data_IF_207503772937
#
_entry.id   IF_207503772937
#
_cell.length_a   1.000
_cell.length_b   1.000
_cell.length_c   1.000
_cell.angle_alpha   90.00
_cell.angle_beta   90.00
_cell.angle_gamma   90.00
#
_symmetry.space_group_name_H-M   'P 1'
#
loop_
_entity.id
_entity.type
_entity.pdbx_description
1 polymer ?
#
# COMPACT_ATOMS: atom_id res chain seq x y z
N UNK A 1 7.24 -17.65 -10.35
CA UNK A 1 7.59 -16.55 -9.75
C UNK A 1 6.03 -15.05 -10.07
N UNK A 2 4.95 -14.88 -9.50
CA UNK A 2 4.20 -14.06 -9.78
C UNK A 2 5.19 -12.53 -9.67
N UNK A 3 4.83 -11.83 -11.38
CA UNK A 3 5.71 -10.74 -11.52
C UNK A 3 4.84 -9.60 -11.52
N UNK A 4 4.65 -8.82 -10.23
CA UNK A 4 4.17 -7.71 -9.89
C UNK A 4 4.51 -6.77 -10.40
N UNK A 5 3.34 -6.23 -11.53
CA UNK A 5 3.52 -4.73 -12.67
C UNK A 5 2.55 -3.55 -12.30
N UNK A 6 2.24 -3.36 -13.12
CA UNK A 6 1.34 -2.34 -12.71
C UNK A 6 -0.12 -3.17 -11.77
N UNK A 7 -0.54 -1.99 -11.09
CA UNK A 7 -1.90 -2.06 -9.97
C UNK A 7 -3.21 -2.47 -10.90
N UNK A 8 -3.68 -4.07 -10.53
CA UNK A 8 -4.45 -4.59 -11.25
C UNK A 8 -5.39 -5.20 -10.54
N UNK A 9 -6.90 -5.28 -10.79
CA UNK A 9 -7.96 -5.48 -9.92
C UNK A 9 -7.48 -7.25 -9.47
N UNK A 10 -6.52 -7.92 -10.15
CA UNK A 10 -6.08 -9.22 -9.60
C UNK A 10 -5.59 -8.91 -8.17
N UNK A 11 -4.78 -7.93 -8.03
CA UNK A 11 -4.61 -7.79 -6.66
C UNK A 11 -5.48 -7.95 -5.24
N UNK A 12 -6.60 -7.53 -5.54
CA UNK A 12 -7.92 -7.06 -4.83
C UNK A 12 -7.69 -9.20 -3.79
N UNK A 13 -7.52 -10.03 -5.13
CA UNK A 13 -8.06 -11.44 -4.05
C UNK A 13 -7.05 -11.48 -3.53
N UNK A 14 -5.56 -11.30 -3.71
CA UNK A 14 -4.44 -11.32 -2.78
C UNK A 14 -4.53 -11.10 -1.26
N UNK A 15 -5.16 -9.62 -0.98
CA UNK A 15 -5.46 -9.02 -0.09
C UNK A 15 -6.86 -9.69 0.79
N UNK A 16 -7.59 -10.59 0.27
CA UNK A 16 -8.58 -11.07 0.79
C UNK A 16 -8.51 -11.53 2.14
N UNK A 17 -8.47 -11.53 3.38
CA UNK A 17 -8.26 -12.18 4.66
C UNK A 17 -9.80 -12.78 5.00
N UNK A 18 -10.57 -12.26 4.30
CA UNK A 18 -12.07 -13.27 4.68
C UNK A 18 -13.15 -12.64 6.19
N UNK A 19 -12.58 -11.91 6.69
CA UNK A 19 -12.78 -11.47 8.10
C UNK A 19 -14.15 -10.24 7.48
N UNK A 20 -13.82 -9.70 6.71
CA UNK A 20 -15.24 -8.82 6.46
C UNK A 20 -14.95 -8.22 4.96
N UNK A 21 -15.64 -9.09 3.72
CA UNK A 21 -15.61 -9.69 2.72
C UNK A 21 -16.43 -7.58 1.86
N UNK A 22 -17.08 -7.66 2.47
CA UNK A 22 -17.72 -6.20 1.85
C UNK A 22 -16.65 -5.33 2.12
N UNK A 23 -16.20 -5.04 3.57
CA UNK A 23 -15.15 -3.77 3.81
C UNK A 23 -13.82 -3.85 3.17
N UNK A 24 -13.36 -4.99 2.81
CA UNK A 24 -12.02 -5.58 1.70
C UNK A 24 -11.92 -5.21 1.05
N UNK A 25 -12.82 -5.59 0.04
CA UNK A 25 -13.41 -4.78 -1.29
C UNK A 25 -13.55 -2.99 -1.27
N UNK A 26 -14.27 -2.51 -0.79
CA UNK A 26 -13.74 -1.26 -0.66
C UNK A 26 -12.57 -0.59 -0.09
N UNK A 27 -12.10 -1.17 0.87
CA UNK A 27 -10.78 -0.80 1.05
C UNK A 27 -9.33 -1.32 0.17
N UNK A 28 -9.56 -2.34 -0.59
CA UNK A 28 -8.83 -2.77 -1.75
C UNK A 28 -9.10 -1.75 -3.20
N UNK A 29 -10.36 -1.62 -3.17
CA UNK A 29 -10.74 -0.71 -4.52
C UNK A 29 -10.00 0.76 -4.36
N UNK A 30 -10.01 1.12 -3.16
CA UNK A 30 -9.91 2.39 -3.19
C UNK A 30 -8.58 2.59 -2.74
N UNK A 31 -7.40 1.34 -2.40
CA UNK A 31 -5.89 1.12 -2.59
C UNK A 31 -5.71 1.01 -4.25
N UNK A 32 -6.27 0.51 -5.39
CA UNK A 32 -5.49 0.27 -6.26
C UNK A 32 -5.93 1.65 -6.85
N UNK A 33 -6.79 2.07 -7.01
CA UNK A 33 -7.13 3.55 -7.37
C UNK A 33 -6.01 4.57 -7.47
N UNK A 34 -5.57 4.70 -5.15
CA UNK A 34 -4.37 5.58 -5.36
C UNK A 34 -3.16 4.89 -5.75
N UNK A 35 -2.77 3.88 -6.33
CA UNK A 35 -2.04 3.20 -6.61
C UNK A 35 -1.45 3.02 -8.05
N UNK A 36 -2.59 3.49 -8.64
CA UNK A 36 -2.74 3.66 -10.71
C UNK A 36 -2.08 5.13 -10.76
N UNK A 37 -3.15 6.39 -9.53
CA UNK A 37 -2.75 7.58 -9.58
C UNK A 37 -1.09 7.92 -9.50
N UNK A 38 -1.06 6.99 -8.10
CA UNK A 38 0.57 7.53 -7.99
C UNK A 38 1.23 6.76 -9.57
N UNK A 39 1.05 5.57 -9.75
CA UNK A 39 1.95 4.77 -10.92
C UNK A 39 1.88 6.08 -12.03
N UNK A 40 0.95 6.35 -12.49
CA UNK A 40 1.36 6.94 -13.45
C UNK A 40 1.80 8.73 -13.45
N UNK A 41 1.59 9.25 -12.09
CA UNK A 41 2.21 10.29 -11.90
C UNK A 41 3.71 10.03 -11.90
N UNK A 42 4.47 9.32 -11.28
CA UNK A 42 5.85 8.39 -10.75
C UNK A 42 6.41 8.03 -12.31
N UNK A 43 5.63 8.04 -13.69
CA UNK A 43 5.72 7.84 -14.52
C UNK A 43 6.14 5.94 -15.09
N UNK A 44 5.69 5.24 -14.43
CA UNK A 44 6.55 4.08 -14.10
C UNK A 44 6.49 3.03 -15.27
N UNK A 45 5.27 3.42 -16.34
CA UNK A 45 5.73 2.58 -17.10
C UNK A 45 6.60 3.17 -18.26
N UNK A 46 7.47 4.07 -18.53
CA UNK A 46 8.14 4.83 -18.86
C UNK A 46 9.62 3.75 -18.40
N UNK A 47 9.48 3.57 -17.11
CA UNK A 47 11.05 2.66 -16.13
C UNK A 47 11.48 1.73 -16.92
N UNK A 48 12.66 1.08 -16.91
CA UNK A 48 13.18 0.18 -17.10
C UNK A 48 11.72 -1.45 -16.38
N UNK A 49 11.77 -2.20 -16.76
CA UNK A 49 11.26 -3.70 -15.81
C UNK A 49 11.89 -4.23 -14.63
N UNK A 50 12.89 -3.96 -14.19
CA UNK A 50 13.49 -4.05 -13.73
C UNK A 50 12.79 -2.97 -12.05
N UNK A 51 12.18 -1.85 -12.52
CA UNK A 51 12.23 -0.47 -11.65
C UNK A 51 10.18 -0.82 -11.62
N UNK A 52 9.70 -1.31 -12.56
CA UNK A 52 8.30 -1.36 -12.56
C UNK A 52 8.11 -2.81 -11.82
N UNK A 53 9.07 -3.93 -11.49
CA UNK A 53 8.52 -4.81 -10.68
C UNK A 53 8.67 -4.44 -9.64
N UNK A 54 10.12 -3.90 -9.22
CA UNK A 54 10.28 -3.48 -7.99
C UNK A 54 9.14 -2.81 -6.98
N UNK A 55 8.24 -1.73 -7.61
CA UNK A 55 7.58 -0.86 -7.51
C UNK A 55 6.20 -1.26 -7.05
N UNK A 56 5.65 -2.18 -8.32
CA UNK A 56 5.07 -3.41 -8.43
C UNK A 56 4.66 -4.19 -6.93
N UNK A 57 5.74 -4.61 -6.89
CA UNK A 57 5.75 -5.81 -5.76
C UNK A 57 5.67 -5.06 -4.22
N UNK A 58 6.56 -4.16 -4.12
CA UNK A 58 6.43 -3.01 -3.16
C UNK A 58 4.88 -2.47 -2.73
N UNK A 59 4.19 -1.86 -3.82
CA UNK A 59 3.08 -1.36 -3.64
C UNK A 59 2.37 -2.76 -3.43
N UNK A 60 2.14 -3.91 -3.78
CA UNK A 60 1.14 -4.98 -3.83
C UNK A 60 1.35 -5.34 -2.10
N UNK A 61 2.56 -5.61 -1.53
CA UNK A 61 3.29 -5.55 -0.14
C UNK A 61 2.37 -4.87 0.53
N UNK A 62 2.51 -3.52 0.53
CA UNK A 62 1.64 -2.36 1.48
C UNK A 62 0.55 -2.52 1.12
N UNK A 63 -0.47 -2.32 0.09
CA UNK A 63 -1.52 -2.97 -0.02
C UNK A 63 -2.71 -3.92 1.04
N UNK A 64 -1.85 -4.88 1.02
CA UNK A 64 -2.34 -6.25 1.68
C UNK A 64 -1.78 -5.86 3.09
N UNK A 65 -0.99 -4.91 3.54
CA UNK A 65 -0.87 -4.59 4.99
C UNK A 65 -1.72 -3.18 5.28
N UNK A 66 -2.44 -2.24 4.55
CA UNK A 66 -3.04 -1.44 4.65
C UNK A 66 -4.34 -2.35 4.64
N UNK A 67 -5.04 -3.28 3.95
CA UNK A 67 -5.73 -3.82 4.25
C UNK A 67 -5.95 -4.76 5.12
N UNK A 68 -5.00 -4.83 5.80
CA UNK A 68 -4.78 -5.64 7.18
C UNK A 68 -5.02 -4.55 8.39
N UNK A 69 -4.30 -3.72 8.27
CA UNK A 69 -4.29 -2.69 9.29
C UNK A 69 -5.75 -1.99 9.61
N UNK A 70 -6.78 -1.55 8.14
CA UNK A 70 -7.65 -1.06 8.15
C UNK A 70 -8.40 -2.15 8.75
N UNK A 71 -8.43 -3.07 9.05
CA UNK A 71 -9.42 -4.37 9.38
C UNK A 71 -9.40 -4.37 10.84
N UNK A 72 -7.72 -3.74 11.40
CA UNK A 72 -7.94 -4.42 13.10
C UNK A 72 -9.32 -3.89 13.73
N UNK A 73 -9.37 -5.08 14.45
CA UNK A 73 -10.69 -4.52 15.87
C UNK A 73 -10.14 -3.82 16.57
N UNK A 74 -11.15 -2.82 16.24
CA UNK A 74 -11.97 -1.49 17.26
C UNK A 74 -11.65 -1.69 18.76
N UNK A 75 -11.99 -2.85 19.21
CA UNK A 75 -12.01 -3.42 20.75
C UNK A 75 -10.59 -3.94 21.34
N UNK A 76 -9.35 -4.14 20.13
CA UNK A 76 -8.13 -4.11 20.43
C UNK A 76 -7.25 -3.24 20.33
N UNK A 77 -8.37 -1.80 20.16
CA UNK A 77 -7.71 -0.44 20.21
C UNK A 77 -7.28 0.35 21.74
N UNK A 78 -6.53 0.82 21.67
CA UNK A 78 -7.03 1.57 23.17
C UNK A 78 -7.98 2.87 22.93
N UNK A 79 -8.93 3.65 24.14
CA UNK A 79 -9.93 3.59 24.24
C UNK A 79 -9.82 5.30 23.95
N UNK A 80 -10.91 5.31 23.05
CA UNK A 80 -10.97 6.92 22.41
C UNK A 80 -10.32 6.83 20.67
N UNK A 81 -9.84 5.60 19.94
CA UNK A 81 -9.01 5.37 19.28
C UNK A 81 -10.22 5.90 18.27
N UNK A 82 -9.56 6.54 17.44
CA UNK A 82 -10.93 6.95 16.05
C UNK A 82 -9.67 6.64 14.44
N UNK A 83 -10.20 5.40 14.17
CA UNK A 83 -9.62 4.67 13.06
C UNK A 83 -9.43 5.82 12.15
N UNK A 84 -8.41 5.89 11.59
CA UNK A 84 -8.07 7.15 10.56
C UNK A 84 -8.43 6.48 9.38
N UNK A 85 -8.75 7.88 8.26
CA UNK A 85 -9.21 7.24 6.45
C UNK A 85 -8.17 6.67 6.52
N UNK A 86 -8.21 5.49 5.36
CA UNK A 86 -7.37 4.64 4.23
C UNK A 86 -6.26 6.08 3.85
N UNK A 87 -6.65 7.32 3.54
CA UNK A 87 -5.17 7.99 3.17
C UNK A 87 -4.79 8.80 4.36
N UNK A 88 -5.34 8.84 4.93
CA UNK A 88 -4.21 9.18 6.37
C UNK A 88 -3.47 7.76 6.77
N UNK A 89 -3.92 6.61 6.67
CA UNK A 89 -3.33 5.57 7.02
C UNK A 89 -1.84 5.33 5.98
N UNK A 90 -2.14 5.76 5.12
CA UNK A 90 -0.99 5.46 3.72
C UNK A 90 0.04 6.84 4.01
N UNK A 91 -0.84 8.15 4.55
CA UNK A 91 0.09 9.34 4.57
C UNK A 91 1.31 8.99 5.74
N UNK A 92 0.68 8.86 7.30
CA UNK A 92 1.39 8.15 8.39
C UNK A 92 2.75 6.82 8.04
N UNK A 93 1.86 5.60 7.37
CA UNK A 93 2.50 4.92 6.78
C UNK A 93 3.78 5.16 6.33
N UNK A 94 3.92 5.93 5.66
CA UNK A 94 4.73 6.12 4.31
C UNK A 94 5.94 7.01 5.13
N UNK A 95 5.58 7.48 5.64
CA UNK A 95 6.39 9.01 6.53
C UNK A 95 7.62 8.34 6.73
N UNK A 96 8.70 8.93 6.10
CA UNK A 96 10.34 8.35 6.51
C UNK A 96 10.61 7.19 5.84
N UNK A 97 9.70 6.34 7.03
CA UNK A 97 10.12 5.16 6.28
C UNK A 97 8.86 4.34 6.37
N UNK A 98 8.53 3.12 5.58
CA UNK A 98 7.54 2.46 5.28
C UNK A 98 7.07 1.43 6.53
N UNK A 99 6.29 1.00 6.57
CA UNK A 99 5.69 -0.19 7.50
C UNK A 99 6.77 -0.95 7.45
N UNK A 100 6.78 -1.76 8.63
CA UNK A 100 7.62 -3.10 8.80
C UNK A 100 7.04 -4.49 8.03
N UNK A 101 7.44 -4.70 6.95
CA UNK A 101 6.21 -5.69 6.32
C UNK A 101 7.15 -7.36 6.37
N UNK A 102 8.63 -6.97 5.71
CA UNK A 102 9.74 -8.13 6.14
C UNK A 102 10.83 -7.71 6.38
N UNK A 103 10.25 -8.58 7.95
CA UNK A 103 10.94 -8.76 9.20
C UNK A 103 12.50 -9.32 9.35
N UNK A 104 12.78 -10.05 8.17
CA UNK A 104 13.89 -10.99 8.06
C UNK A 104 14.75 -10.98 7.02
N UNK A 105 13.83 -10.08 6.11
CA UNK A 105 14.60 -10.05 5.00
C UNK A 105 14.79 -8.08 4.30
N UNK A 106 15.73 -7.42 5.04
CA UNK A 106 16.34 -6.72 4.82
C UNK A 106 16.23 -5.51 3.25
N UNK A 107 16.90 -6.47 2.22
CA UNK A 107 17.00 -6.08 1.35
C UNK A 107 15.66 -5.71 0.89
N UNK A 108 14.71 -6.23 0.56
CA UNK A 108 12.83 -6.28 0.47
C UNK A 108 12.50 -5.28 1.11
N UNK A 109 12.79 -5.22 2.29
CA UNK A 109 12.39 -4.02 3.06
C UNK A 109 12.50 -2.89 2.59
N UNK A 110 13.56 -2.83 2.14
CA UNK A 110 14.99 -1.34 2.05
C UNK A 110 13.96 -1.04 0.46
N UNK A 111 14.03 -1.91 -0.04
CA UNK A 111 12.67 -1.59 -1.49
C UNK A 111 11.52 -0.56 -1.07
N UNK A 112 10.63 -1.73 0.19
CA UNK A 112 9.40 -1.10 0.39
C UNK A 112 9.52 0.52 0.74
N UNK A 113 10.54 0.53 2.05
CA UNK A 113 10.65 2.04 2.37
C UNK A 113 11.44 3.38 1.25
N UNK A 114 12.21 2.85 0.04
CA UNK A 114 12.21 3.48 -1.23
C UNK A 114 11.17 3.82 -1.86
N UNK A 115 9.61 2.50 -2.25
CA UNK A 115 8.55 3.19 -2.50
C UNK A 115 8.03 4.06 -1.43
N UNK A 116 7.50 3.63 -0.63
CA UNK A 116 7.22 4.54 0.70
C UNK A 116 7.54 5.47 0.41
N UNK A 117 8.77 6.19 0.69
CA UNK A 117 9.43 7.34 0.49
C UNK A 117 8.73 8.30 -0.51
N UNK A 118 8.43 7.78 -1.75
CA UNK A 118 8.17 8.22 -3.17
C UNK A 118 6.37 8.38 -2.97
N UNK A 119 6.03 7.19 -2.45
CA UNK A 119 4.34 7.35 -2.82
C UNK A 119 3.84 8.47 -1.75
N UNK A 120 4.78 8.80 -0.37
CA UNK A 120 4.32 9.68 0.81
C UNK A 120 5.05 11.01 0.13
N UNK A 121 6.00 11.32 -1.01
CA UNK A 121 5.58 12.54 -1.75
C UNK A 121 4.97 13.44 -3.03
N UNK A 122 4.21 11.82 -3.64
CA UNK A 122 2.71 11.83 -4.13
C UNK A 122 1.31 12.05 -3.49
N UNK A 123 1.10 11.75 -2.33
CA UNK A 123 0.10 11.53 -1.13
C UNK A 123 0.19 13.26 -0.70
N UNK A 124 1.18 13.67 -0.17
CA UNK A 124 1.44 15.23 0.28
C UNK A 124 1.18 16.24 -0.92
N UNK A 125 2.55 15.79 -2.27
CA UNK A 125 1.64 16.69 -2.98
C UNK A 125 0.04 17.38 -3.73
N UNK A 126 -0.65 16.19 -3.43
CA UNK A 126 -1.55 16.42 -3.71
C UNK A 126 -2.77 16.50 -2.74
N UNK A 127 -2.52 17.07 -1.54
CA UNK A 127 -3.08 18.02 -0.76
C UNK A 127 -5.08 17.76 -0.80
N UNK A 128 -5.32 16.57 -0.30
CA UNK A 128 -6.78 16.69 0.09
C UNK A 128 -6.75 17.66 1.72
#
# INVERSE_FOLDING_TARGET
MIQWTEPHESWMNDWKMGLSPSEEEEISRALLEIFRQFWHWAELDKKAKVTQRRYGASLHALGGWAVEKMLEDEELQEPGYVRPSLYQLLVDATFLQGPLIHYDNKKWQSEVDTVCRKLHKFLVSRGE
#
